data_IF_221949576530
#
_entry.id   IF_221949576530
#
_cell.length_a   1.000
_cell.length_b   1.000
_cell.length_c   1.000
_cell.angle_alpha   90.00
_cell.angle_beta   90.00
_cell.angle_gamma   90.00
#
_symmetry.space_group_name_H-M   'P 1'
#
loop_
_entity.id
_entity.type
_entity.pdbx_description
1 polymer ?
#
# COMPACT_ATOMS: atom_id res chain seq x y z
N UNK A 1 16.33 11.89 4.59
CA UNK A 1 16.18 12.32 5.46
C UNK A 1 15.37 13.85 5.47
N UNK A 2 15.17 14.52 4.62
CA UNK A 2 14.56 16.01 4.14
C UNK A 2 13.27 16.48 4.59
N UNK A 3 12.72 15.37 3.66
CA UNK A 3 10.69 15.50 3.65
C UNK A 3 10.38 15.72 5.02
N UNK A 4 10.73 14.83 5.93
CA UNK A 4 10.53 14.65 7.30
C UNK A 4 10.77 16.51 7.81
N UNK A 5 11.52 17.17 7.94
CA UNK A 5 12.05 18.36 8.36
C UNK A 5 11.07 19.44 7.62
N UNK A 6 10.82 18.97 6.56
CA UNK A 6 10.45 19.89 5.45
C UNK A 6 8.73 20.33 6.63
N UNK A 7 8.38 18.78 6.47
CA UNK A 7 6.85 18.36 7.14
C UNK A 7 6.51 18.97 8.57
N UNK A 8 7.45 19.07 9.34
CA UNK A 8 8.12 19.65 10.27
C UNK A 8 7.97 20.94 10.86
N UNK A 9 8.45 21.85 9.70
CA UNK A 9 8.35 23.14 9.60
C UNK A 9 7.33 23.89 9.06
N UNK A 10 6.57 23.03 8.11
CA UNK A 10 4.92 23.15 7.66
C UNK A 10 4.18 23.04 9.13
N UNK A 11 4.36 22.02 9.80
CA UNK A 11 3.48 22.27 11.26
C UNK A 11 3.52 23.15 12.30
N UNK A 12 4.94 23.64 12.26
CA UNK A 12 5.32 24.37 13.32
C UNK A 12 4.15 26.24 12.69
N UNK A 13 4.59 26.08 11.25
CA UNK A 13 4.03 27.23 10.91
C UNK A 13 2.71 27.65 11.35
N UNK A 14 1.57 26.03 10.77
CA UNK A 14 0.41 26.32 11.17
C UNK A 14 0.12 26.51 12.68
N UNK A 15 0.87 25.89 13.31
CA UNK A 15 0.40 25.58 14.89
C UNK A 15 0.31 26.90 15.25
N UNK A 16 1.92 27.79 15.05
CA UNK A 16 2.14 29.51 15.68
C UNK A 16 1.27 30.11 14.81
N UNK A 17 1.08 30.34 13.60
CA UNK A 17 0.43 31.33 13.13
C UNK A 17 -1.01 31.02 12.27
N UNK A 18 -1.73 29.72 12.54
CA UNK A 18 -2.64 29.26 11.90
C UNK A 18 -2.17 29.11 10.73
N UNK A 19 -3.29 28.04 9.62
CA UNK A 19 -4.07 27.57 8.36
C UNK A 19 -3.91 28.60 7.18
N UNK A 20 -2.86 28.33 6.53
CA UNK A 20 -2.90 29.29 5.41
C UNK A 20 -3.78 28.53 4.32
N UNK A 21 -4.59 29.18 3.42
CA UNK A 21 -5.55 28.20 2.47
C UNK A 21 -5.28 27.54 1.33
N UNK A 22 -3.56 28.05 1.13
CA UNK A 22 -2.70 27.35 -0.36
C UNK A 22 -2.52 26.10 0.85
N UNK A 23 -1.83 25.97 2.07
CA UNK A 23 -1.04 25.04 2.43
C UNK A 23 -2.17 23.84 3.00
N UNK A 24 -3.55 24.23 3.48
CA UNK A 24 -4.31 23.05 3.72
C UNK A 24 -4.73 22.78 2.08
N UNK A 25 -5.47 23.42 1.01
CA UNK A 25 -5.62 22.80 -0.18
C UNK A 25 -4.33 21.86 -0.97
N UNK A 26 -3.09 22.32 -0.53
CA UNK A 26 -1.93 21.17 -0.85
C UNK A 26 -1.75 20.14 -0.44
N UNK A 27 -1.78 20.45 1.01
CA UNK A 27 -1.59 19.01 1.68
C UNK A 27 -2.69 18.26 1.59
N UNK A 28 -4.83 18.84 1.48
CA UNK A 28 -5.64 17.81 1.20
C UNK A 28 -5.31 16.91 -0.41
N UNK A 29 -5.13 18.20 -1.15
CA UNK A 29 -4.63 17.07 -2.65
C UNK A 29 -3.44 16.56 -2.59
N UNK A 30 -2.10 16.53 -2.34
CA UNK A 30 -1.58 15.61 -1.96
C UNK A 30 -1.56 13.99 -1.19
N UNK A 31 -2.23 14.36 0.20
CA UNK A 31 -3.22 13.22 0.71
C UNK A 31 -4.46 12.11 -0.21
N UNK A 32 -5.12 13.22 -1.13
CA UNK A 32 -5.80 12.78 -2.01
C UNK A 32 -5.09 11.83 -3.37
N UNK A 33 -4.35 12.63 -3.96
CA UNK A 33 -3.38 11.91 -5.14
C UNK A 33 -2.93 10.77 -4.53
N UNK A 34 -2.12 10.49 -3.39
CA UNK A 34 -1.54 9.72 -3.04
C UNK A 34 -2.43 8.12 -2.47
N UNK A 35 -3.49 8.71 -2.18
CA UNK A 35 -4.47 7.70 -1.64
C UNK A 35 -4.79 7.15 -3.10
N UNK A 36 -5.46 7.68 -4.28
CA UNK A 36 -5.60 7.33 -5.75
C UNK A 36 -4.41 6.56 -6.19
N UNK A 37 -3.57 6.99 -5.96
CA UNK A 37 -2.29 5.65 -6.07
C UNK A 37 -2.79 4.54 -5.72
N UNK A 38 -2.25 4.49 -4.29
CA UNK A 38 -2.71 3.03 -3.40
C UNK A 38 -3.58 2.34 -3.81
N UNK A 39 -4.75 3.07 -4.17
CA UNK A 39 -5.85 2.01 -4.49
C UNK A 39 -5.92 1.54 -6.06
N UNK A 40 -5.19 2.31 -6.69
CA UNK A 40 -4.75 1.73 -8.34
C UNK A 40 -4.16 0.45 -8.21
N UNK A 41 -2.90 0.87 -6.73
CA UNK A 41 -2.14 -0.22 -6.94
C UNK A 41 -2.75 -1.56 -5.90
N UNK A 42 -3.69 -1.36 -5.34
CA UNK A 42 -4.57 -1.91 -4.55
C UNK A 42 -5.66 -3.60 -5.66
N UNK A 43 -6.21 -2.04 -6.81
CA UNK A 43 -7.19 -2.98 -7.41
C UNK A 43 -5.75 -4.25 -8.56
N UNK A 44 -4.87 -3.47 -9.46
CA UNK A 44 -3.76 -3.83 -10.31
C UNK A 44 -3.55 -5.29 -9.22
N UNK A 45 -2.95 -5.44 -7.76
CA UNK A 45 -2.42 -6.55 -6.33
C UNK A 45 -3.46 -7.25 -7.16
N UNK A 46 -4.97 -6.89 -5.98
CA UNK A 46 -6.07 -8.07 -5.78
C UNK A 46 -6.38 -8.86 -7.65
N UNK A 47 -6.40 -8.05 -8.72
CA UNK A 47 -6.36 -8.56 -10.16
C UNK A 47 -5.43 -9.84 -10.29
N UNK A 48 -3.84 -9.41 -9.80
CA UNK A 48 -2.75 -10.21 -10.17
C UNK A 48 -3.08 -11.83 -9.17
N UNK A 49 -3.29 -11.83 -7.89
CA UNK A 49 -3.47 -11.86 -7.25
C UNK A 49 -4.57 -13.49 -7.31
N UNK A 50 -5.91 -12.81 -7.69
CA UNK A 50 -6.85 -13.42 -7.84
C UNK A 50 -6.87 -14.01 -9.23
N UNK A 51 -6.18 -14.11 -10.14
CA UNK A 51 -5.59 -14.63 -11.49
C UNK A 51 -4.53 -15.78 -10.38
N UNK A 52 -3.76 -16.06 -10.27
CA UNK A 52 -2.77 -16.66 -9.32
C UNK A 52 -3.96 -17.86 -8.57
N UNK A 53 -4.43 -17.74 -7.88
CA UNK A 53 -6.15 -18.08 -7.11
C UNK A 53 -6.72 -18.95 -8.36
N UNK A 54 -7.08 -18.17 -9.35
CA UNK A 54 -7.83 -18.99 -9.94
C UNK A 54 -6.88 -20.21 -11.01
N UNK A 55 -5.77 -19.86 -11.05
CA UNK A 55 -4.40 -20.82 -12.07
C UNK A 55 -4.17 -22.26 -11.19
N UNK A 56 -3.99 -21.25 -9.68
CA UNK A 56 -3.39 -22.65 -8.82
C UNK A 56 -4.87 -23.59 -8.29
N UNK A 57 -5.58 -22.90 -8.19
CA UNK A 57 -7.33 -23.61 -7.76
C UNK A 57 -6.88 -23.45 -6.09
N UNK A 58 -6.09 -21.97 -5.36
CA UNK A 58 -5.83 -22.18 -4.26
C UNK A 58 -5.76 -21.02 -3.46
N UNK A 59 -6.30 -20.63 -2.60
CA UNK A 59 -6.77 -19.20 -1.83
C UNK A 59 -5.72 -18.52 -1.44
N UNK A 60 -5.49 -17.81 -1.35
CA UNK A 60 -4.40 -17.07 -0.83
C UNK A 60 -3.80 -17.58 0.51
N UNK A 61 -5.40 -17.60 1.69
CA UNK A 61 -4.78 -17.85 2.70
C UNK A 61 -3.96 -19.16 2.99
N UNK A 62 -4.66 -20.23 1.91
CA UNK A 62 -3.84 -21.56 2.14
C UNK A 62 -2.72 -22.11 1.49
N UNK A 63 -2.14 -21.12 0.50
CA UNK A 63 -1.01 -20.23 -0.54
C UNK A 63 0.14 -20.13 0.62
N UNK A 64 0.01 -19.04 1.58
CA UNK A 64 0.53 -18.55 2.26
C UNK A 64 1.08 -19.24 3.72
N UNK A 65 -0.09 -21.13 3.84
CA UNK A 65 0.18 -21.71 4.93
C UNK A 65 1.20 -22.94 3.98
N UNK A 66 1.16 -23.49 2.68
CA UNK A 66 2.23 -24.29 2.02
C UNK A 66 2.61 -23.52 1.61
N UNK A 67 3.13 -22.19 1.00
CA UNK A 67 4.61 -21.52 1.13
C UNK A 67 5.41 -21.77 2.67
N UNK A 68 5.06 -21.29 3.47
CA UNK A 68 5.63 -21.47 4.76
C UNK A 68 6.25 -22.46 5.16
N UNK A 69 5.23 -23.63 4.87
CA UNK A 69 5.31 -25.51 5.14
C UNK A 69 6.86 -25.29 3.96
N UNK A 70 6.75 -24.93 3.20
CA UNK A 70 7.67 -25.38 1.93
C UNK A 70 7.22 -26.63 0.82
N UNK A 71 5.68 -26.47 1.22
CA UNK A 71 5.42 -27.60 0.28
C UNK A 71 4.89 -28.05 -0.82
N UNK A 72 5.25 -26.37 -1.12
CA UNK A 72 4.86 -26.24 -3.15
C UNK A 72 6.06 -25.96 -3.51
N UNK A 73 5.91 -25.76 -5.03
CA UNK A 73 7.18 -26.55 -5.76
C UNK A 73 8.19 -25.31 -6.06
N UNK A 74 8.93 -25.12 -7.05
CA UNK A 74 10.00 -24.37 -7.44
C UNK A 74 9.20 -23.56 -8.49
N UNK A 75 7.93 -23.27 -8.78
CA UNK A 75 7.25 -22.54 -9.46
C UNK A 75 7.89 -21.01 -9.37
N UNK A 76 8.34 -20.32 -10.39
CA UNK A 76 8.73 -19.17 -10.33
C UNK A 76 7.64 -17.92 -9.95
N UNK A 77 6.18 -18.34 -10.13
CA UNK A 77 4.63 -17.98 -10.14
C UNK A 77 4.24 -17.92 -8.47
N UNK A 78 4.85 -18.80 -7.58
CA UNK A 78 4.36 -18.85 -6.45
C UNK A 78 5.34 -17.97 -5.34
N UNK A 79 6.79 -17.71 -6.36
CA UNK A 79 7.76 -16.42 -5.50
C UNK A 79 7.05 -15.17 -5.67
N UNK A 80 6.29 -14.91 -7.05
CA UNK A 80 5.44 -13.72 -7.45
C UNK A 80 4.37 -13.50 -6.81
N UNK A 81 3.71 -14.87 -6.09
CA UNK A 81 2.38 -14.61 -5.44
C UNK A 81 2.70 -13.72 -4.40
N UNK A 82 3.66 -14.91 -3.63
CA UNK A 82 3.72 -14.43 -2.01
C UNK A 82 4.39 -12.60 -2.16
N UNK A 83 4.75 -11.97 -2.87
CA UNK A 83 5.00 -10.77 -3.39
C UNK A 83 4.31 -10.10 -3.55
N UNK A 84 3.38 -10.36 -4.34
CA UNK A 84 2.24 -9.21 -3.85
C UNK A 84 1.29 -9.29 -3.18
N UNK A 85 0.91 -10.37 -2.52
CA UNK A 85 0.82 -10.72 -1.40
C UNK A 85 1.03 -9.82 -0.05
N UNK A 86 2.18 -9.67 0.56
CA UNK A 86 3.42 -8.75 1.06
C UNK A 86 3.00 -7.09 0.06
N UNK A 87 2.85 -7.06 -0.92
CA UNK A 87 2.99 -5.86 -1.89
C UNK A 87 1.39 -5.35 -1.09
N UNK A 88 0.86 -5.92 -0.89
CA UNK A 88 -0.68 -6.21 -1.23
C UNK A 88 -1.13 -5.49 0.39
N UNK A 89 -0.78 -5.97 1.57
CA UNK A 89 -0.53 -5.66 2.80
C UNK A 89 -0.01 -4.40 3.10
N UNK A 90 1.19 -4.36 2.82
CA UNK A 90 2.22 -2.76 3.07
C UNK A 90 1.44 -1.44 2.16
N UNK A 91 0.80 -1.65 0.74
CA UNK A 91 -0.13 -0.72 0.43
C UNK A 91 -1.69 -0.52 0.83
N UNK A 92 -2.37 -1.39 1.72
CA UNK A 92 -3.23 -1.43 2.52
C UNK A 92 -3.33 -0.73 3.83
N UNK A 93 -1.84 -0.95 4.65
CA UNK A 93 -1.53 -0.31 5.81
C UNK A 93 -1.20 1.48 5.15
N UNK A 94 -0.64 1.59 4.03
CA UNK A 94 -0.32 3.06 4.04
C UNK A 94 -2.01 3.38 3.83
N UNK A 95 -2.45 2.96 2.89
CA UNK A 95 -3.77 3.45 2.40
C UNK A 95 -4.87 3.51 3.61
N UNK A 96 -4.41 2.81 4.84
CA UNK A 96 -5.42 3.06 6.26
C UNK A 96 -5.01 4.48 6.93
N UNK A 97 -3.96 4.50 6.86
CA UNK A 97 -2.91 5.84 7.47
C UNK A 97 -2.77 7.18 7.24
N UNK A 98 -4.02 7.17 5.96
CA UNK A 98 -4.17 8.09 5.08
C UNK A 98 -5.41 8.20 4.96
N UNK A 99 -6.45 7.70 5.61
CA UNK A 99 -8.21 7.36 5.80
C UNK A 99 -8.27 7.35 7.39
N UNK A 100 -7.65 7.63 8.54
CA UNK A 100 -7.26 7.46 9.59
C UNK A 100 -7.17 9.27 9.39
#
# INVERSE_FOLDING_TARGET
>A
MGVLVELKKLQQVVESFGSNPLIEKTIRKLISLRKQELKRTLRHLSEEIRALEQRYQLSSSDFQKRYAEGTLGDDVDLIKWASFLDMQQRVQAQLEYLEK
#
